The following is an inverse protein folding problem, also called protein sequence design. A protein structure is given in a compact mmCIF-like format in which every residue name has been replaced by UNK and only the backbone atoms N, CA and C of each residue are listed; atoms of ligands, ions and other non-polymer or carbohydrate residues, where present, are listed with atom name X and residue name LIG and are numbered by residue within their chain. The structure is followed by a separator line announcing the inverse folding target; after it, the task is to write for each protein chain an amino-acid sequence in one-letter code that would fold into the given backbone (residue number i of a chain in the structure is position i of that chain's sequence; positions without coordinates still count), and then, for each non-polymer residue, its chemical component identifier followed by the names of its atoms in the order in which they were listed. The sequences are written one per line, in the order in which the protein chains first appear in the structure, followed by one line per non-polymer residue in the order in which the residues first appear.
data_IF_384807450495
#
_entry.id   IF_384807450495
#
_cell.length_a   1.000
_cell.length_b   1.000
_cell.length_c   1.000
_cell.angle_alpha   90.00
_cell.angle_beta   90.00
_cell.angle_gamma   90.00
#
_symmetry.space_group_name_H-M   'P 1'
#
loop_
_entity.id
_entity.type
_entity.pdbx_description
1 polymer ?
#
# COMPACT_ATOMS: atom_id res chain seq x y z
N UNK A 1 30.86 -14.75 27.51
CA UNK A 1 30.04 -14.16 26.87
C UNK A 1 30.55 -13.82 25.09
N UNK A 2 30.03 -14.27 23.94
CA UNK A 2 29.82 -13.69 22.43
C UNK A 2 29.24 -14.41 21.63
N UNK A 3 27.67 -13.68 22.12
CA UNK A 3 27.00 -13.34 20.49
C UNK A 3 27.61 -12.60 19.73
N UNK A 4 28.41 -13.43 18.87
CA UNK A 4 29.36 -12.43 17.35
C UNK A 4 29.19 -12.75 16.08
N UNK A 5 28.48 -14.27 16.01
CA UNK A 5 28.62 -15.07 14.33
C UNK A 5 27.41 -15.40 14.32
N UNK A 6 26.21 -14.82 13.51
CA UNK A 6 25.06 -15.51 13.91
C UNK A 6 24.61 -15.84 11.74
N UNK A 7 24.61 -14.50 11.00
CA UNK A 7 24.62 -14.51 9.34
C UNK A 7 25.27 -14.08 8.41
N UNK A 8 26.52 -14.60 8.30
CA UNK A 8 27.10 -14.26 6.67
C UNK A 8 27.14 -15.02 5.54
N UNK A 9 26.91 -15.13 4.49
CA UNK A 9 27.01 -15.55 3.19
C UNK A 9 28.39 -15.12 2.46
N UNK A 10 28.80 -15.71 1.86
CA UNK A 10 30.49 -14.95 1.15
C UNK A 10 31.29 -14.12 1.87
N UNK A 11 31.85 -14.09 3.16
CA UNK A 11 32.31 -13.59 3.84
C UNK A 11 31.87 -12.16 4.10
N UNK A 12 30.25 -12.12 3.75
CA UNK A 12 29.51 -10.98 4.08
C UNK A 12 28.33 -10.87 4.66
N UNK A 13 28.21 -9.93 5.65
CA UNK A 13 26.68 -9.83 6.54
C UNK A 13 25.65 -10.13 6.18
N UNK A 14 24.88 -10.91 6.31
CA UNK A 14 23.31 -11.16 5.90
C UNK A 14 22.80 -9.80 5.92
N UNK A 15 23.07 -9.07 6.84
CA UNK A 15 22.19 -7.38 6.69
C UNK A 15 22.18 -7.15 5.49
N UNK A 16 23.48 -6.77 4.77
CA UNK A 16 24.04 -6.48 3.90
C UNK A 16 23.31 -6.67 2.42
N UNK A 17 23.25 -8.03 1.97
CA UNK A 17 21.92 -8.80 0.95
C UNK A 17 20.79 -8.53 1.52
N UNK A 18 20.45 -8.35 2.79
CA UNK A 18 18.67 -8.20 2.91
C UNK A 18 18.63 -6.31 2.51
N UNK A 19 19.80 -5.50 2.70
CA UNK A 19 19.53 -3.85 2.37
C UNK A 19 19.50 -4.13 0.81
N UNK A 20 20.34 -4.76 0.42
CA UNK A 20 20.39 -4.42 -1.63
C UNK A 20 19.29 -5.36 -2.09
N UNK A 21 19.08 -6.62 -1.51
CA UNK A 21 17.21 -6.91 -1.49
C UNK A 21 16.21 -5.86 -1.31
N UNK A 22 16.52 -4.79 -0.10
CA UNK A 22 15.43 -4.33 -0.01
C UNK A 22 15.61 -3.11 -1.62
N UNK A 23 16.25 -2.40 -1.43
CA UNK A 23 16.90 -1.66 -2.60
C UNK A 23 16.26 -1.61 -3.58
N UNK A 24 16.38 -2.94 -4.65
CA UNK A 24 16.22 -3.43 -5.59
C UNK A 24 14.49 -3.63 -5.67
N UNK A 25 13.87 -4.31 -4.56
CA UNK A 25 12.53 -3.73 -4.22
C UNK A 25 11.80 -2.22 -4.77
N UNK A 26 12.83 -1.35 -4.10
CA UNK A 26 12.17 -0.25 -4.39
C UNK A 26 12.45 0.45 -5.29
N UNK A 27 13.42 0.25 -6.12
CA UNK A 27 13.62 1.05 -7.36
C UNK A 27 12.54 0.09 -7.90
N UNK A 28 12.09 -1.21 -8.16
CA UNK A 28 11.50 -1.64 -9.23
C UNK A 28 9.81 -1.20 -8.77
N UNK A 29 9.44 -0.70 -7.58
CA UNK A 29 8.29 -0.24 -7.19
C UNK A 29 8.23 1.33 -7.64
N UNK A 30 9.23 1.63 -7.52
CA UNK A 30 9.21 3.55 -8.49
C UNK A 30 9.06 3.18 -9.51
N UNK A 31 9.84 2.74 -10.23
CA UNK A 31 9.51 2.07 -11.52
C UNK A 31 7.91 1.61 -12.09
N UNK A 32 7.65 1.07 -11.30
CA UNK A 32 6.20 0.75 -11.25
C UNK A 32 5.12 1.94 -10.93
N UNK A 33 5.44 2.65 -10.13
CA UNK A 33 4.39 4.14 -9.71
C UNK A 33 4.86 5.12 -10.74
N UNK A 34 5.87 5.15 -11.46
CA UNK A 34 6.37 6.21 -12.65
C UNK A 34 5.63 5.93 -14.19
N UNK A 35 5.76 4.30 -14.12
CA UNK A 35 5.75 4.26 -15.98
C UNK A 35 4.34 3.08 -16.07
N UNK A 36 3.69 3.13 -14.66
CA UNK A 36 2.10 2.80 -14.62
C UNK A 36 0.71 3.94 -15.15
N UNK A 37 0.11 3.37 -16.20
CA UNK A 37 -0.88 4.61 -16.80
C UNK A 37 -1.47 4.82 -15.67
N UNK A 38 -2.28 4.33 -14.98
CA UNK A 38 -2.82 4.97 -13.65
C UNK A 38 -1.81 4.98 -12.56
N UNK A 39 -2.68 6.16 -11.72
CA UNK A 39 -1.53 6.73 -10.93
C UNK A 39 -1.35 5.73 -9.41
N UNK A 40 -0.64 5.40 -8.43
CA UNK A 40 -0.55 4.50 -7.44
C UNK A 40 0.28 5.02 -6.35
N UNK A 41 -0.31 4.89 -5.11
CA UNK A 41 1.02 5.02 -3.75
C UNK A 41 1.81 3.78 -4.15
N UNK A 42 3.14 3.91 -3.29
CA UNK A 42 4.22 3.90 -2.85
C UNK A 42 3.85 2.16 -2.31
N UNK A 43 2.98 2.40 -1.40
CA UNK A 43 1.94 0.83 -0.90
C UNK A 43 1.81 0.32 -1.48
N UNK A 44 0.97 0.78 -2.84
CA UNK A 44 0.19 -0.16 -4.08
C UNK A 44 1.53 -0.51 -4.90
N UNK A 45 2.69 0.31 -5.64
CA UNK A 45 3.67 -0.15 -6.14
C UNK A 45 4.10 -1.59 -5.61
N UNK A 46 4.76 -1.27 -4.12
CA UNK A 46 5.16 -2.46 -3.53
C UNK A 46 3.99 -3.82 -3.46
N UNK A 47 2.99 -3.62 -3.34
CA UNK A 47 1.90 -4.36 -3.29
C UNK A 47 2.14 -5.18 -4.70
N UNK A 48 1.86 -4.71 -5.79
CA UNK A 48 2.18 -4.75 -7.07
C UNK A 48 3.02 -5.81 -7.33
N UNK A 49 4.28 -5.25 -6.82
CA UNK A 49 5.69 -5.83 -7.42
C UNK A 49 5.34 -7.22 -6.56
N UNK A 50 5.00 -7.12 -5.38
CA UNK A 50 5.14 -8.85 -4.49
C UNK A 50 3.72 -9.63 -5.18
N UNK A 51 2.70 -9.19 -5.57
CA UNK A 51 1.67 -9.89 -6.00
C UNK A 51 1.03 -10.17 -7.21
N UNK A 52 1.79 -9.08 -7.62
CA UNK A 52 1.18 -8.77 -9.61
C UNK A 52 -0.22 -8.00 -10.08
N UNK A 53 -1.01 -8.08 -8.73
CA UNK A 53 -1.86 -7.58 -9.26
C UNK A 53 -2.87 -6.54 -7.70
N UNK A 54 -3.45 -5.72 -8.20
CA UNK A 54 -4.38 -4.51 -6.82
C UNK A 54 -5.25 -4.71 -6.38
N UNK A 55 -5.45 -6.03 -7.07
CA UNK A 55 -7.42 -6.23 -6.63
C UNK A 55 -7.32 -6.92 -5.02
N UNK A 56 -7.96 -6.58 -3.97
CA UNK A 56 -7.61 -6.30 -2.94
C UNK A 56 -9.20 -6.99 -3.06
N UNK A 57 -9.42 -8.03 -2.26
CA UNK A 57 -11.00 -8.29 -2.35
C UNK A 57 -11.33 -7.62 -0.73
N UNK A 58 -10.53 -7.09 0.20
CA UNK A 58 -10.95 -6.25 1.41
C UNK A 58 -9.67 -5.44 1.28
N UNK A 59 -10.34 -4.28 1.74
CA UNK A 59 -9.21 -3.25 2.19
C UNK A 59 -9.21 -3.25 3.63
N UNK A 60 -7.65 -2.44 4.38
CA UNK A 60 -7.54 -2.28 5.24
C UNK A 60 -8.85 -1.84 6.02
N UNK A 61 -8.84 -1.88 7.38
CA UNK A 61 -9.89 -0.93 7.96
C UNK A 61 -9.18 0.23 8.42
N UNK A 62 -8.06 0.32 8.72
CA UNK A 62 -7.29 1.35 8.55
C UNK A 62 -7.40 2.64 7.74
N UNK A 63 -7.67 2.49 6.41
CA UNK A 63 -8.05 3.06 5.19
C UNK A 63 -9.10 3.36 4.78
N UNK A 64 -10.18 2.76 5.50
CA UNK A 64 -11.36 3.04 5.53
C UNK A 64 -11.77 3.55 6.41
N UNK A 65 -11.57 3.91 7.32
CA UNK A 65 -11.58 4.57 8.84
C UNK A 65 -10.56 6.28 8.49
N UNK A 66 -9.95 6.11 8.17
CA UNK A 66 -9.18 7.69 7.22
C UNK A 66 -9.83 8.15 6.25
N UNK A 67 -10.30 7.38 5.20
CA UNK A 67 -11.42 7.91 3.93
C UNK A 67 -12.64 8.52 5.35
N UNK A 68 -13.39 7.72 6.14
CA UNK A 68 -14.16 8.01 6.52
C UNK A 68 -13.93 9.67 7.58
N UNK A 69 -12.82 9.69 8.11
CA UNK A 69 -12.06 10.73 9.02
C UNK A 69 -12.07 11.80 7.92
N UNK A 70 -11.34 12.03 6.82
CA UNK A 70 -11.30 13.04 5.77
C UNK A 70 -12.59 13.22 4.83
N UNK A 71 -13.80 12.04 4.69
CA UNK A 71 -14.71 13.13 4.33
C UNK A 71 -15.57 13.83 5.62
N UNK A 72 -15.48 13.17 6.71
CA UNK A 72 -16.15 14.26 8.46
C UNK A 72 -15.23 15.63 7.80
N UNK A 73 -13.95 15.99 7.60
CA UNK A 73 -13.44 17.49 7.47
C UNK A 73 -13.87 18.25 6.62
N UNK A 74 -14.59 17.37 5.71
CA UNK A 74 -15.24 17.91 4.43
C UNK A 74 -14.91 17.82 3.11
N UNK A 75 -13.18 16.82 3.05
CA UNK A 75 -13.29 16.45 1.87
C UNK A 75 -14.42 16.24 1.00
N UNK A 76 -14.15 16.28 -0.63
CA UNK A 76 -15.14 15.59 -1.56
C UNK A 76 -14.23 13.85 -2.04
N UNK A 77 -14.95 13.17 -2.24
CA UNK A 77 -15.24 11.86 -2.95
C UNK A 77 -13.65 11.80 -3.34
N UNK A 78 -13.52 13.12 -4.51
CA UNK A 78 -12.56 13.33 -6.03
C UNK A 78 -11.14 13.64 -4.82
N UNK A 79 -11.46 14.30 -3.47
CA UNK A 79 -10.13 14.56 -3.18
C UNK A 79 -9.51 13.72 -2.69
N UNK A 80 -10.48 12.11 -1.93
CA UNK A 80 -9.79 11.29 -1.09
C UNK A 80 -9.47 10.17 -2.00
N UNK A 81 -10.57 10.35 -2.84
CA UNK A 81 -9.83 9.38 -4.10
C UNK A 81 -8.33 9.72 -5.47
N UNK A 82 -8.24 10.45 -5.11
CA UNK A 82 -6.51 11.01 -5.18
C UNK A 82 -5.55 10.84 -4.54
N UNK A 83 -6.18 11.45 -3.03
CA UNK A 83 -4.92 10.49 -1.97
C UNK A 83 -4.50 9.00 -1.98
N UNK A 84 -5.63 8.11 -2.26
CA UNK A 84 -5.69 6.92 -1.96
C UNK A 84 -5.42 6.34 -3.38
N UNK A 85 -5.40 6.86 -4.53
CA UNK A 85 -5.03 6.44 -6.12
C UNK A 85 -6.26 5.43 -6.42
N UNK A 86 -7.77 5.75 -5.90
CA UNK A 86 -9.03 5.27 -6.28
C UNK A 86 -9.74 5.71 -7.62
N UNK A 87 -10.57 5.04 -7.59
CA UNK A 87 -11.53 5.60 -8.34
C UNK A 87 -12.69 6.39 -7.42
N UNK A 88 -12.88 7.53 -7.72
CA UNK A 88 -14.35 8.08 -6.37
C UNK A 88 -15.30 7.22 -6.27
N UNK A 89 -15.77 6.51 -7.06
CA UNK A 89 -17.09 5.33 -7.07
C UNK A 89 -16.82 4.59 -5.87
N UNK A 90 -15.24 3.98 -5.83
CA UNK A 90 -15.01 3.31 -4.64
C UNK A 90 -14.51 3.80 -3.63
N UNK A 91 -14.47 4.90 -3.41
CA UNK A 91 -14.25 5.64 -2.08
C UNK A 91 -15.89 5.53 -1.44
N UNK A 92 -16.29 6.29 -2.36
CA UNK A 92 -18.06 6.19 -2.02
C UNK A 92 -19.15 5.18 -1.59
N UNK A 93 -18.33 3.93 -2.33
CA UNK A 93 -18.93 2.85 -1.83
C UNK A 93 -18.32 2.36 -0.57
N UNK A 94 -16.98 2.74 0.02
CA UNK A 94 -16.28 2.17 0.62
C UNK A 94 -16.95 3.26 2.72
N UNK A 95 -16.97 4.87 2.23
CA UNK A 95 -17.72 5.54 3.04
C UNK A 95 -19.14 5.08 3.33
N UNK A 96 -19.49 4.93 1.93
CA UNK A 96 -21.15 4.76 2.59
C UNK A 96 -21.64 3.37 3.13
N UNK A 97 -20.72 2.53 2.82
CA UNK A 97 -21.04 0.82 3.15
C UNK A 97 -21.06 0.29 4.90
N UNK A 98 -20.28 1.47 5.41
CA UNK A 98 -20.33 1.68 7.00
C UNK A 98 -21.78 2.04 7.53
N UNK A 99 -22.66 2.89 6.63
CA UNK A 99 -23.78 3.66 7.21
C UNK A 99 -25.05 2.57 7.07
N UNK A 100 -24.91 1.39 5.96
CA UNK A 100 -26.13 0.43 5.81
C UNK A 100 -25.96 -0.32 6.82
N UNK A 101 -26.84 -0.95 7.93
CA UNK A 101 -27.18 -1.86 8.67
C UNK A 101 -26.92 -3.02 7.56
N UNK A 102 -26.64 -3.98 7.47
CA UNK A 102 -26.50 -5.02 6.54
C UNK A 102 -28.27 -5.37 6.78
N UNK A 103 -28.58 -5.73 5.28
CA UNK A 103 -30.09 -6.23 5.23
C UNK A 103 -30.51 -7.19 5.55
N UNK A 104 -31.11 -7.08 6.79
CA UNK A 104 -31.48 -8.45 7.35
C UNK A 104 -32.82 -9.16 6.54
#
# INVERSE_FOLDING_TARGET
MAYSNIYTYNNIPIKHYLEVLKMDKNWCALLIAILREKPCTREQAAELYDKGTLFRNKRPKEDIEEMIRLRKQGLKFKEIAEIFCLDPSTVCTLVNKKKLPARS
#
